data_IF_273219295184
#
_entry.id   IF_273219295184
#
_cell.length_a   1.000
_cell.length_b   1.000
_cell.length_c   1.000
_cell.angle_alpha   90.00
_cell.angle_beta   90.00
_cell.angle_gamma   90.00
#
_symmetry.space_group_name_H-M   'P 1'
#
loop_
_entity.id
_entity.type
_entity.pdbx_description
1 polymer ?
#
# COMPACT_ATOMS: atom_id res chain seq x y z
N UNK A 1 -31.44 12.43 14.00
CA UNK A 1 -30.76 11.25 13.67
C UNK A 1 -29.94 11.12 12.69
N UNK A 2 -28.49 11.47 12.08
CA UNK A 2 -28.18 10.83 11.00
C UNK A 2 -28.09 9.65 10.51
N UNK A 3 -29.06 9.52 9.70
CA UNK A 3 -28.90 7.85 9.30
C UNK A 3 -27.51 6.80 9.06
N UNK A 4 -27.10 6.11 10.13
CA UNK A 4 -25.87 5.31 9.63
C UNK A 4 -25.91 4.85 8.53
N UNK A 5 -24.71 4.60 8.01
CA UNK A 5 -24.55 4.24 6.51
C UNK A 5 -24.57 2.95 6.48
N UNK A 6 -25.43 2.24 6.03
CA UNK A 6 -25.13 0.46 5.82
C UNK A 6 -24.47 0.04 5.06
N UNK A 7 -23.59 -0.75 5.41
CA UNK A 7 -22.29 -1.34 4.59
C UNK A 7 -22.78 -2.76 4.23
N UNK A 8 -22.37 -3.46 3.21
CA UNK A 8 -22.77 -4.65 2.80
C UNK A 8 -21.36 -5.43 3.84
N UNK A 9 -21.69 -6.16 4.83
CA UNK A 9 -20.46 -6.82 5.10
C UNK A 9 -20.49 -8.19 4.02
N UNK A 10 -19.16 -8.83 4.25
CA UNK A 10 -19.28 -9.83 3.67
C UNK A 10 -19.61 -11.09 4.34
N UNK A 11 -20.60 -12.29 3.91
CA UNK A 11 -21.05 -13.17 4.65
C UNK A 11 -20.50 -14.26 4.23
N UNK A 12 -19.50 -14.17 2.97
CA UNK A 12 -18.57 -15.15 2.80
C UNK A 12 -17.14 -14.36 2.04
N UNK A 13 -16.36 -14.27 2.71
CA UNK A 13 -15.43 -12.84 2.56
C UNK A 13 -14.52 -13.24 1.44
N UNK A 14 -14.34 -13.00 -0.06
CA UNK A 14 -13.64 -12.84 -0.81
C UNK A 14 -12.86 -11.38 -1.57
N UNK A 15 -12.77 -10.39 -0.81
CA UNK A 15 -12.22 -9.23 -1.08
C UNK A 15 -10.61 -8.42 -1.70
N UNK A 16 -10.02 -10.17 -1.20
CA UNK A 16 -8.79 -10.15 -1.72
C UNK A 16 -8.22 -11.56 -1.87
N UNK A 17 -6.97 -11.91 -2.82
CA UNK A 17 -6.84 -13.50 -2.98
C UNK A 17 -6.48 -14.53 -2.13
N UNK A 18 -6.91 -14.15 -0.67
CA UNK A 18 -6.90 -15.12 0.16
C UNK A 18 -8.40 -15.28 0.36
N UNK A 19 -9.38 -15.11 0.02
CA UNK A 19 -10.88 -15.89 -0.37
C UNK A 19 -10.85 -16.65 0.70
N UNK A 20 -10.63 -16.18 2.09
CA UNK A 20 -10.66 -16.84 3.36
C UNK A 20 -12.47 -17.25 3.42
N UNK A 21 -13.74 -17.17 2.96
CA UNK A 21 -14.37 -16.97 2.96
C UNK A 21 -15.26 -16.55 4.59
N UNK A 22 -14.41 -15.89 5.30
CA UNK A 22 -14.98 -15.55 6.34
C UNK A 22 -15.99 -14.88 6.79
N UNK A 23 -17.22 -15.16 7.58
CA UNK A 23 -18.44 -14.72 7.50
C UNK A 23 -18.55 -13.26 8.78
N UNK A 24 -18.04 -12.28 8.08
CA UNK A 24 -17.87 -11.05 8.78
C UNK A 24 -19.07 -10.41 9.52
N UNK A 25 -20.03 -10.79 8.48
CA UNK A 25 -21.63 -10.16 8.98
C UNK A 25 -21.73 -10.99 10.44
N UNK A 26 -21.71 -12.25 10.61
CA UNK A 26 -21.73 -13.23 11.43
C UNK A 26 -20.08 -12.83 12.62
N UNK A 27 -19.27 -11.89 12.62
CA UNK A 27 -18.36 -11.91 13.30
C UNK A 27 -17.36 -12.57 13.70
N UNK A 28 -17.08 -13.36 12.27
CA UNK A 28 -16.00 -13.93 12.06
C UNK A 28 -14.66 -13.14 11.93
N UNK A 29 -13.96 -12.93 11.67
CA UNK A 29 -12.28 -12.63 11.23
C UNK A 29 -11.79 -13.00 10.47
N UNK A 30 -11.80 -12.16 9.26
CA UNK A 30 -11.05 -13.04 8.06
C UNK A 30 -9.53 -13.46 8.20
N UNK A 31 -8.75 -13.87 7.31
CA UNK A 31 -7.22 -14.05 7.00
C UNK A 31 -6.81 -12.79 7.52
N UNK A 32 -6.73 -11.46 7.18
CA UNK A 32 -6.01 -10.42 7.50
C UNK A 32 -6.45 -9.69 8.58
N UNK A 33 -7.51 -10.22 9.68
CA UNK A 33 -7.51 -9.63 10.50
C UNK A 33 -8.50 -8.54 10.58
N UNK A 34 -9.34 -9.05 9.33
CA UNK A 34 -10.70 -8.20 9.63
C UNK A 34 -11.78 -8.06 9.51
N UNK A 35 -12.85 -8.19 10.68
CA UNK A 35 -13.96 -8.25 11.32
C UNK A 35 -15.09 -7.41 10.94
N UNK A 36 -16.35 -7.27 11.13
CA UNK A 36 -17.64 -6.53 11.25
C UNK A 36 -17.25 -5.01 10.82
N UNK A 37 -16.65 -4.77 11.77
CA UNK A 37 -16.32 -3.73 12.11
C UNK A 37 -14.82 -2.68 11.39
N UNK A 38 -14.85 -1.56 10.50
CA UNK A 38 -13.91 -0.96 9.97
C UNK A 38 -12.46 -0.53 11.12
N UNK A 39 -11.73 -0.88 11.03
CA UNK A 39 -10.89 -0.51 12.23
C UNK A 39 -9.56 0.52 10.92
N UNK A 40 -9.43 1.02 12.06
CA UNK A 40 -7.75 1.93 11.87
C UNK A 40 -7.24 2.31 12.75
N UNK A 41 -5.73 2.34 12.88
CA UNK A 41 -4.88 2.87 13.94
C UNK A 41 -4.28 4.06 13.89
N UNK A 42 -4.16 4.97 13.31
CA UNK A 42 -3.98 6.51 13.06
C UNK A 42 -4.79 7.11 11.36
N UNK A 43 -4.67 8.22 11.77
CA UNK A 43 -4.89 9.31 10.73
C UNK A 43 -4.09 10.54 10.82
N UNK A 44 -2.95 10.75 10.14
CA UNK A 44 -2.40 12.25 10.14
C UNK A 44 -1.63 12.37 8.93
N UNK A 45 -0.85 14.03 8.74
CA UNK A 45 -0.09 13.79 7.80
C UNK A 45 1.26 13.28 8.00
N UNK A 46 1.43 12.76 6.66
CA UNK A 46 2.86 11.84 6.37
C UNK A 46 3.49 12.45 5.95
N UNK A 47 4.92 12.37 5.60
CA UNK A 47 6.20 13.14 5.10
C UNK A 47 7.00 12.38 4.68
N UNK A 48 6.76 11.08 4.69
CA UNK A 48 7.88 10.12 4.15
C UNK A 48 7.53 8.89 3.16
N UNK A 49 6.41 9.55 2.77
CA UNK A 49 6.28 8.55 0.90
C UNK A 49 6.73 9.23 -0.05
N UNK A 50 7.04 8.55 -1.11
CA UNK A 50 7.55 9.72 -2.60
C UNK A 50 7.35 10.65 -2.50
N UNK A 51 8.39 11.80 -2.90
CA UNK A 51 7.97 13.23 -2.76
C UNK A 51 7.19 13.74 -3.74
N UNK A 52 7.11 13.32 -4.68
CA UNK A 52 5.83 13.34 -5.30
C UNK A 52 4.30 13.27 -4.38
N UNK A 53 4.11 12.24 -3.76
CA UNK A 53 3.35 12.07 -2.65
C UNK A 53 2.91 12.95 -1.34
N UNK A 54 3.94 12.64 -0.83
CA UNK A 54 4.10 13.89 0.30
C UNK A 54 4.67 15.05 0.14
N UNK A 55 5.43 15.59 -0.75
CA UNK A 55 5.36 17.06 -1.00
C UNK A 55 6.18 18.21 0.01
N UNK A 56 5.49 19.09 -0.04
CA UNK A 56 5.79 19.53 1.22
C UNK A 56 4.68 20.02 2.49
N UNK A 57 3.71 19.79 1.77
CA UNK A 57 2.42 19.53 2.78
C UNK A 57 2.25 18.40 3.78
N UNK A 58 2.59 17.52 2.97
CA UNK A 58 2.19 15.93 3.73
C UNK A 58 1.17 15.15 3.01
N UNK A 59 1.12 13.76 2.96
CA UNK A 59 -0.11 12.70 2.64
C UNK A 59 -0.84 12.93 4.00
N UNK A 60 -2.36 12.58 3.86
CA UNK A 60 -3.31 12.85 4.64
C UNK A 60 -3.27 10.99 5.02
N UNK A 61 -2.71 10.54 5.45
CA UNK A 61 -2.79 9.43 5.56
C UNK A 61 -3.88 8.95 7.09
N UNK A 62 -4.37 7.25 6.34
CA UNK A 62 -5.01 6.63 7.00
C UNK A 62 -4.31 5.03 7.09
N UNK A 63 -4.08 4.95 8.41
CA UNK A 63 -3.93 3.52 8.52
C UNK A 63 -4.76 2.59 9.50
N UNK A 64 -5.29 1.44 8.39
CA UNK A 64 -6.09 0.28 8.72
C UNK A 64 -5.25 -0.59 9.51
N UNK A 65 -6.01 -1.05 10.44
CA UNK A 65 -5.92 -2.27 11.15
C UNK A 65 -6.31 -3.58 10.15
N UNK A 66 -5.18 -4.82 10.35
CA UNK A 66 -4.87 -5.93 9.08
C UNK A 66 -4.46 -6.08 7.50
N UNK A 67 -3.49 -7.04 7.74
CA UNK A 67 -3.29 -7.23 6.20
C UNK A 67 -3.56 -8.01 5.60
N UNK A 68 -3.62 -8.32 4.33
CA UNK A 68 -3.81 -9.32 3.37
C UNK A 68 -3.03 -10.30 3.52
N UNK A 69 -1.26 -9.70 3.48
CA UNK A 69 0.27 -9.94 3.41
C UNK A 69 0.29 -10.80 5.75
N UNK A 70 1.00 -11.65 5.31
CA UNK A 70 1.95 -11.66 6.97
C UNK A 70 3.45 -11.63 6.60
N UNK A 71 3.79 -10.55 6.19
CA UNK A 71 5.36 -10.41 6.14
C UNK A 71 6.01 -10.47 7.80
N UNK A 72 6.79 -11.31 7.87
CA UNK A 72 7.70 -11.37 8.91
C UNK A 72 8.33 -10.43 9.43
N UNK A 73 8.76 -8.92 8.37
CA UNK A 73 9.54 -8.01 8.70
C UNK A 73 8.83 -6.54 8.57
N UNK A 74 7.33 -6.39 8.22
CA UNK A 74 6.42 -6.04 8.61
C UNK A 74 6.75 -4.87 9.56
N UNK A 75 7.13 -3.12 9.05
CA UNK A 75 7.27 -2.30 9.84
C UNK A 75 6.10 -1.24 10.67
N UNK A 76 4.74 -2.34 10.01
CA UNK A 76 3.32 -2.10 10.73
C UNK A 76 2.99 -3.05 11.24
N UNK A 77 4.13 -4.21 11.76
CA UNK A 77 3.37 -5.11 12.57
C UNK A 77 2.32 -4.89 13.65
N UNK A 78 2.37 -3.74 14.33
CA UNK A 78 1.15 -4.17 15.39
C UNK A 78 -0.05 -3.49 15.03
N UNK A 79 -0.17 -2.95 13.81
CA UNK A 79 -1.75 -3.07 12.89
C UNK A 79 -2.32 -3.62 12.23
N UNK A 80 -0.95 -4.64 11.73
CA UNK A 80 -1.21 -5.33 10.15
C UNK A 80 -1.43 -6.59 11.38
N UNK A 81 -0.58 -7.20 12.35
CA UNK A 81 -0.32 -8.43 12.77
C UNK A 81 -1.25 -8.83 13.90
N UNK A 82 -0.44 -7.45 14.70
CA UNK A 82 -1.15 -7.91 16.48
C UNK A 82 -2.71 -7.10 16.05
N UNK A 83 -3.19 -6.34 14.82
CA UNK A 83 -5.04 -5.82 14.95
C UNK A 83 -5.00 -4.66 15.98
N UNK A 84 -3.58 -4.10 16.19
CA UNK A 84 -3.74 -2.24 17.13
C UNK A 84 -4.70 -1.35 16.10
N UNK A 85 -5.67 -0.86 16.64
CA UNK A 85 -6.03 0.10 16.19
C UNK A 85 -7.62 -0.02 17.25
N UNK A 86 -8.47 1.01 16.43
CA UNK A 86 -9.85 1.71 16.99
C UNK A 86 -11.11 1.46 16.14
N UNK A 87 -12.28 0.70 16.51
CA UNK A 87 -13.13 0.73 15.84
C UNK A 87 -14.12 2.18 15.18
N UNK A 88 -13.94 2.48 13.85
CA UNK A 88 -14.35 3.63 13.37
C UNK A 88 -15.57 3.34 12.59
N UNK A 89 -17.05 4.36 12.66
CA UNK A 89 -18.17 4.53 11.77
C UNK A 89 -17.30 4.70 10.05
N UNK A 90 -18.49 4.42 9.29
CA UNK A 90 -18.72 5.45 8.16
C UNK A 90 -18.07 6.76 7.86
N UNK A 91 -19.38 7.11 8.61
CA UNK A 91 -19.59 8.52 9.15
C UNK A 91 -17.92 9.44 9.74
N UNK A 92 -17.52 8.89 11.02
CA UNK A 92 -15.86 9.32 11.37
C UNK A 92 -15.13 8.97 10.05
N UNK A 93 -14.84 7.92 9.16
CA UNK A 93 -13.55 7.80 8.45
C UNK A 93 -14.09 8.73 7.23
N UNK A 94 -15.51 9.24 6.93
CA UNK A 94 -15.68 10.62 6.08
C UNK A 94 -15.19 11.76 6.63
N UNK A 95 -15.53 12.47 8.07
CA UNK A 95 -14.70 13.20 8.40
C UNK A 95 -13.49 13.05 8.48
N UNK A 96 -12.55 11.88 9.06
CA UNK A 96 -11.17 12.12 8.91
C UNK A 96 -10.73 12.43 7.65
N UNK A 97 -11.12 11.82 6.47
CA UNK A 97 -10.92 12.82 5.31
C UNK A 97 -11.17 14.08 4.88
N UNK A 98 -11.95 14.60 5.28
CA UNK A 98 -12.14 16.08 5.87
C UNK A 98 -11.26 17.08 6.56
N UNK A 99 -10.78 16.62 7.86
CA UNK A 99 -10.33 16.69 8.60
C UNK A 99 -8.53 17.02 7.62
N UNK A 100 -8.25 15.97 7.40
CA UNK A 100 -6.85 15.72 6.50
C UNK A 100 -6.96 16.69 5.79
N UNK A 101 -7.94 17.11 4.81
CA UNK A 101 -7.87 17.79 3.22
C UNK A 101 -7.97 19.71 4.16
N UNK A 102 -8.53 19.68 5.69
CA UNK A 102 -8.74 20.82 5.97
C UNK A 102 -7.22 21.01 6.72
N UNK A 103 -6.35 20.33 7.03
CA UNK A 103 -5.05 20.29 7.30
C UNK A 103 -4.01 20.69 6.05
N UNK A 104 -4.65 21.00 5.20
CA UNK A 104 -3.76 20.98 3.67
C UNK A 104 -2.97 19.65 3.26
N UNK A 105 -3.21 18.99 3.37
CA UNK A 105 -2.77 17.54 2.58
C UNK A 105 -2.79 17.43 1.29
N UNK A 106 -2.15 17.12 0.63
CA UNK A 106 -1.73 17.14 -1.01
C UNK A 106 -2.66 16.05 -1.37
N UNK A 107 -3.33 14.52 -0.02
CA UNK A 107 -3.88 13.63 -1.39
C UNK A 107 -4.48 13.16 -0.13
N UNK A 108 -5.79 12.03 0.50
CA UNK A 108 -5.67 11.37 1.29
C UNK A 108 -4.65 9.55 0.50
N UNK A 109 -4.26 9.29 1.99
CA UNK A 109 -3.63 7.71 0.64
C UNK A 109 -4.17 7.07 2.45
N UNK A 110 -4.87 6.04 1.39
CA UNK A 110 -5.36 4.77 2.57
C UNK A 110 -4.39 3.73 2.45
N UNK A 111 -3.36 3.18 3.80
CA UNK A 111 -2.45 2.18 3.91
C UNK A 111 -3.53 0.91 4.44
N UNK A 112 -2.73 0.17 3.27
CA UNK A 112 -3.90 -0.98 3.66
C UNK A 112 -5.43 -1.16 3.63
N UNK A 113 -5.64 -0.77 2.63
CA UNK A 113 -7.26 -0.84 2.35
C UNK A 113 -8.14 -1.58 1.74
N UNK A 114 -7.33 -2.63 1.13
CA UNK A 114 -8.45 -3.64 0.76
C UNK A 114 -9.58 -4.22 0.76
N UNK A 115 -8.91 -5.21 2.42
CA UNK A 115 -10.09 -5.80 3.11
C UNK A 115 -10.92 -4.83 4.22
N UNK A 116 -10.97 -3.72 3.62
CA UNK A 116 -11.94 -2.84 4.18
C UNK A 116 -12.64 -1.77 3.11
N UNK A 117 -12.64 -2.26 2.07
CA UNK A 117 -12.79 -1.27 0.64
C UNK A 117 -14.60 -0.90 0.77
N UNK A 118 -15.64 -2.33 0.89
CA UNK A 118 -16.89 -1.94 0.91
C UNK A 118 -17.25 -0.41 1.95
N UNK A 119 -16.66 -0.53 3.01
CA UNK A 119 -16.62 0.54 4.39
C UNK A 119 -16.09 2.02 3.42
N UNK A 120 -14.75 2.17 3.14
CA UNK A 120 -14.35 3.29 2.35
C UNK A 120 -14.52 3.61 1.38
N UNK A 121 -15.35 2.79 0.47
CA UNK A 121 -15.90 3.36 -0.79
C UNK A 121 -16.90 4.35 -0.26
N UNK A 122 -17.59 3.92 0.18
CA UNK A 122 -19.31 4.61 1.34
C UNK A 122 -18.40 5.67 2.19
N UNK A 123 -17.38 6.01 2.59
CA UNK A 123 -17.00 6.98 3.01
C UNK A 123 -16.25 7.72 2.74
N UNK A 124 -16.21 7.45 0.88
CA UNK A 124 -15.38 8.46 0.42
C UNK A 124 -16.64 9.02 -0.36
N UNK A 125 -17.67 8.01 -0.65
CA UNK A 125 -18.68 8.61 -1.41
C UNK A 125 -19.36 10.25 -0.72
N UNK A 126 -19.42 9.61 0.60
CA UNK A 126 -20.30 10.48 1.66
C UNK A 126 -19.09 12.07 2.07
N UNK A 127 -17.74 11.53 1.90
CA UNK A 127 -16.86 12.79 2.12
C UNK A 127 -17.10 13.65 0.97
N UNK A 128 -16.93 13.16 -0.42
CA UNK A 128 -17.24 13.85 -1.45
C UNK A 128 -18.43 14.66 -1.80
N UNK A 129 -19.42 14.18 -1.15
CA UNK A 129 -20.65 14.72 -1.06
C UNK A 129 -20.21 16.08 -0.32
N UNK A 130 -19.57 16.21 0.76
CA UNK A 130 -19.24 16.95 1.65
C UNK A 130 -18.00 18.23 1.66
N UNK A 131 -17.57 17.56 -0.04
CA UNK A 131 -16.49 18.77 -0.03
C UNK A 131 -15.21 17.89 -0.85
N UNK A 132 -14.39 16.67 -0.53
CA UNK A 132 -13.77 16.01 -0.68
C UNK A 132 -13.55 16.20 -1.94
N UNK A 133 -12.15 16.71 -2.31
CA UNK A 133 -11.26 16.92 -3.61
C UNK A 133 -10.04 16.61 -4.14
N UNK A 134 -9.92 15.80 -3.34
CA UNK A 134 -7.81 15.33 -2.63
C UNK A 134 -8.31 14.48 -4.02
N UNK A 135 -6.84 14.01 -4.36
CA UNK A 135 -6.38 12.63 -4.87
C UNK A 135 -7.03 11.90 -4.18
N UNK A 136 -6.86 10.40 -3.92
CA UNK A 136 -7.22 9.30 -2.88
C UNK A 136 -5.81 8.27 -3.66
N UNK A 137 -4.97 8.03 -2.68
CA UNK A 137 -4.43 6.67 -2.75
C UNK A 137 -3.93 5.90 -2.25
N UNK A 138 -4.04 4.57 -3.24
CA UNK A 138 -4.23 3.18 -2.75
C UNK A 138 -2.90 2.97 -2.25
N UNK A 139 -2.07 2.81 -0.92
CA UNK A 139 -1.11 2.25 -0.46
C UNK A 139 -1.37 0.70 -0.30
N UNK A 140 -0.57 -0.22 -0.96
CA UNK A 140 -1.18 -1.64 -1.16
C UNK A 140 0.22 -2.42 -1.56
N UNK A 141 0.01 -3.43 -0.52
CA UNK A 141 1.58 -4.74 -0.83
C UNK A 141 1.13 -5.28 -2.19
N UNK A 142 0.66 -4.71 -3.06
CA UNK A 142 0.45 -5.44 -4.54
C UNK A 142 -0.42 -6.68 -4.64
N UNK A 143 -0.34 -7.47 -3.51
CA UNK A 143 -1.74 -8.65 -3.18
C UNK A 143 -3.07 -8.55 -3.08
N UNK A 144 -3.60 -8.52 -4.73
CA UNK A 144 -4.91 -8.16 -5.12
C UNK A 144 -5.66 -8.90 -5.90
N UNK A 145 -6.85 -8.89 -6.07
CA UNK A 145 -7.07 -9.36 -7.73
C UNK A 145 -7.38 -9.12 -8.71
N UNK A 146 -7.70 -8.45 -9.34
CA UNK A 146 -8.21 -8.11 -10.70
C UNK A 146 -9.02 -7.79 -10.45
N UNK A 147 -10.58 -8.48 -10.11
CA UNK A 147 -11.76 -7.90 -9.57
C UNK A 147 -11.37 -7.01 -8.31
N UNK A 148 -10.89 -6.90 -7.37
CA UNK A 148 -10.55 -5.90 -6.35
C UNK A 148 -9.97 -4.65 -6.99
N UNK A 149 -9.03 -4.51 -8.14
CA UNK A 149 -8.51 -3.45 -8.60
C UNK A 149 -10.01 -2.47 -9.46
N UNK A 150 -10.96 -3.48 -10.30
CA UNK A 150 -12.15 -2.82 -10.86
C UNK A 150 -12.77 -2.37 -9.62
N UNK A 151 -13.10 -2.93 -8.92
CA UNK A 151 -13.82 -2.14 -7.63
C UNK A 151 -13.81 -0.85 -7.20
N UNK A 152 -12.41 -0.54 -7.33
CA UNK A 152 -11.74 0.70 -7.06
C UNK A 152 -12.04 1.75 -7.98
N UNK A 153 -12.84 1.36 -9.11
CA UNK A 153 -13.06 2.20 -10.15
C UNK A 153 -13.82 3.01 -9.73
N UNK A 154 -13.02 4.33 -10.17
CA UNK A 154 -13.35 6.37 -9.59
C UNK A 154 -13.20 6.27 -8.28
N UNK A 155 -12.89 5.41 -7.74
CA UNK A 155 -12.53 6.08 -6.31
C UNK A 155 -10.92 6.53 -6.27
N UNK A 156 -9.98 5.72 -6.92
CA UNK A 156 -8.68 5.42 -6.30
C UNK A 156 -7.82 6.26 -7.51
N UNK A 157 -7.49 7.87 -7.65
CA UNK A 157 -6.60 7.76 -8.72
C UNK A 157 -5.17 7.42 -8.62
N UNK A 158 -4.50 7.17 -7.54
CA UNK A 158 -3.44 7.16 -7.53
C UNK A 158 -2.93 5.27 -6.69
N UNK A 159 -2.36 4.72 -7.70
CA UNK A 159 -1.83 3.64 -6.79
C UNK A 159 -0.38 3.76 -6.17
N UNK A 160 -0.32 3.24 -4.73
CA UNK A 160 1.39 3.14 -4.64
C UNK A 160 1.09 2.00 -4.24
N UNK A 161 2.04 1.07 -4.98
CA UNK A 161 1.57 -0.54 -4.65
C UNK A 161 3.28 -1.60 -5.18
N UNK A 162 3.69 -2.19 -4.50
CA UNK A 162 4.35 -2.68 -4.19
C UNK A 162 4.33 -4.16 -4.86
N UNK A 163 5.74 -4.23 -5.86
CA UNK A 163 5.76 -5.49 -6.39
C UNK A 163 7.36 -5.96 -5.66
N UNK A 164 6.51 -7.18 -4.45
CA UNK A 164 7.85 -7.32 -3.12
C UNK A 164 8.71 -8.44 -3.67
N UNK A 165 7.90 -9.69 -4.85
CA UNK A 165 8.89 -10.72 -4.78
C UNK A 165 8.10 -11.40 -6.57
N UNK A 166 8.99 -12.34 -6.87
CA UNK A 166 8.88 -12.90 -7.96
C UNK A 166 8.92 -14.45 -7.44
N UNK A 167 9.77 -14.98 -6.61
CA UNK A 167 10.05 -16.41 -6.54
C UNK A 167 8.72 -16.42 -5.13
N UNK A 168 7.83 -17.67 -5.36
CA UNK A 168 6.90 -18.54 -4.47
C UNK A 168 7.52 -18.98 -3.53
N UNK A 169 8.89 -19.31 -3.63
CA UNK A 169 9.28 -19.20 -2.13
C UNK A 169 9.62 -19.11 -1.34
N UNK A 170 10.03 -17.50 -1.60
CA UNK A 170 10.94 -16.46 -0.64
C UNK A 170 8.79 -15.34 -0.32
N UNK A 171 8.24 -15.47 -0.83
CA UNK A 171 6.94 -15.13 -1.08
C UNK A 171 6.01 -15.92 -0.25
N UNK A 172 6.21 -17.32 0.14
CA UNK A 172 5.44 -17.84 1.02
C UNK A 172 6.27 -17.99 2.05
N UNK A 173 8.01 -17.86 1.93
CA UNK A 173 8.13 -17.60 3.49
C UNK A 173 8.52 -16.47 4.43
N UNK A 174 8.48 -15.45 3.72
CA UNK A 174 8.26 -13.84 4.08
C UNK A 174 7.19 -13.23 3.93
N UNK A 175 5.83 -13.32 3.74
CA UNK A 175 4.86 -12.65 3.71
C UNK A 175 3.36 -14.07 3.57
N UNK A 176 3.91 -15.21 3.63
CA UNK A 176 2.64 -16.37 3.67
C UNK A 176 2.08 -16.25 2.70
N UNK A 177 2.52 -16.04 1.34
CA UNK A 177 1.92 -15.82 0.00
C UNK A 177 2.54 -16.48 -0.84
N UNK A 178 2.23 -18.18 -1.35
CA UNK A 178 3.11 -18.55 -2.45
C UNK A 178 2.60 -18.06 -3.83
N UNK A 179 1.51 -17.80 -3.84
CA UNK A 179 0.59 -17.13 -5.00
C UNK A 179 1.32 -15.57 -5.19
N UNK A 180 2.03 -14.80 -4.59
CA UNK A 180 1.84 -13.67 -4.61
C UNK A 180 1.81 -12.78 -5.90
N UNK A 181 3.41 -13.42 -6.46
CA UNK A 181 3.75 -13.00 -7.73
C UNK A 181 1.75 -13.44 -8.95
N UNK A 182 1.76 -14.47 -8.79
CA UNK A 182 0.67 -15.07 -9.92
C UNK A 182 -0.13 -13.83 -9.55
N UNK A 183 -0.95 -13.47 -8.35
CA UNK A 183 -1.97 -12.60 -8.19
C UNK A 183 -1.27 -10.76 -8.31
N UNK A 184 -0.14 -10.81 -7.66
CA UNK A 184 0.30 -9.21 -8.01
C UNK A 184 0.73 -8.72 -9.41
N UNK A 185 1.15 -9.70 -10.62
CA UNK A 185 1.25 -9.13 -11.54
C UNK A 185 -0.09 -8.69 -12.54
N UNK A 186 -0.94 -9.28 -12.80
CA UNK A 186 -2.12 -8.84 -13.01
C UNK A 186 -2.83 -7.96 -12.76
N UNK A 187 -2.83 -7.81 -11.00
CA UNK A 187 -3.70 -6.99 -10.43
C UNK A 187 -2.87 -5.34 -10.72
N UNK A 188 -1.61 -5.49 -10.82
CA UNK A 188 -0.50 -4.39 -11.15
C UNK A 188 -1.01 -4.02 -12.30
N UNK A 189 -1.35 -4.93 -13.73
CA UNK A 189 -1.68 -4.52 -15.28
C UNK A 189 -2.98 -4.04 -15.05
N UNK A 190 -3.50 -4.33 -14.28
CA UNK A 190 -5.13 -3.58 -14.12
C UNK A 190 -5.29 -2.16 -13.07
N UNK A 191 -4.05 -2.03 -12.44
CA UNK A 191 -3.73 -0.99 -11.83
C UNK A 191 -3.40 0.21 -12.70
N UNK A 192 -2.30 0.14 -13.80
CA UNK A 192 -1.95 0.79 -14.47
C UNK A 192 -2.81 0.98 -15.68
N UNK A 193 -3.15 -0.07 -16.42
CA UNK A 193 -4.40 0.24 -17.27
C UNK A 193 -5.74 1.13 -16.38
N UNK A 194 -5.81 0.89 -15.07
CA UNK A 194 -7.17 1.72 -14.48
C UNK A 194 -6.54 3.52 -14.26
N UNK A 195 -5.52 3.71 -13.55
CA UNK A 195 -4.95 4.63 -13.35
C UNK A 195 -4.35 5.74 -14.55
N UNK A 196 -3.99 4.78 -15.83
CA UNK A 196 -2.94 5.71 -17.38
C UNK A 196 -1.58 6.22 -16.19
N UNK A 197 -0.79 6.75 -17.58
CA UNK A 197 -0.17 7.46 -17.34
C UNK A 197 -0.10 8.08 -16.11
N UNK A 198 1.31 8.70 -15.29
CA UNK A 198 1.54 9.68 -14.22
C UNK A 198 1.21 11.13 -14.99
N UNK A 199 0.41 11.19 -13.62
CA UNK A 199 -0.13 12.88 -13.95
C UNK A 199 -0.06 14.01 -12.53
N UNK A 200 0.87 14.77 -13.47
CA UNK A 200 1.65 15.94 -12.35
C UNK A 200 0.82 17.41 -12.54
N UNK A 201 0.82 17.93 -11.17
CA UNK A 201 0.45 19.44 -11.32
C UNK A 201 1.22 20.22 -11.68
N UNK A 202 1.31 21.45 -10.93
CA UNK A 202 2.07 22.25 -11.28
C UNK A 202 3.59 22.60 -10.08
N UNK A 203 3.40 22.30 -9.28
CA UNK A 203 3.99 21.78 -8.17
C UNK A 203 4.90 20.22 -8.01
N UNK A 204 4.58 19.80 -8.82
CA UNK A 204 5.12 18.10 -8.86
C UNK A 204 4.70 17.38 -8.11
N UNK A 205 3.60 17.13 -7.65
CA UNK A 205 2.27 16.57 -6.68
C UNK A 205 1.84 15.51 -7.88
N UNK A 206 1.90 14.35 -7.45
CA UNK A 206 1.33 13.39 -8.31
C UNK A 206 -0.55 13.31 -8.08
N UNK A 207 -0.95 13.14 -9.22
CA UNK A 207 -2.59 13.46 -8.93
C UNK A 207 -3.25 12.47 -9.80
N UNK A 208 -2.55 11.37 -10.52
CA UNK A 208 -3.22 10.48 -11.02
C UNK A 208 -1.94 9.23 -11.35
N UNK A 209 -2.30 8.12 -11.55
CA UNK A 209 -0.81 7.04 -11.97
C UNK A 209 -0.16 5.91 -10.69
N UNK A 210 0.46 5.29 -10.72
CA UNK A 210 0.89 4.40 -10.58
C UNK A 210 2.45 4.58 -10.42
N UNK A 211 2.52 4.43 -8.78
CA UNK A 211 4.12 4.39 -8.40
C UNK A 211 4.04 3.10 -7.93
N UNK A 212 5.14 1.85 -9.01
CA UNK A 212 5.55 0.99 -8.13
C UNK A 212 6.90 0.54 -7.58
N UNK A 213 6.80 0.21 -6.67
CA UNK A 213 7.85 0.00 -5.26
C UNK A 213 7.95 -1.18 -5.57
N UNK A 214 9.68 -1.69 -5.34
CA UNK A 214 10.40 -2.84 -5.17
C UNK A 214 11.15 -2.55 -3.68
N UNK A 215 11.22 -3.05 -2.23
CA UNK A 215 11.83 -2.60 -1.34
C UNK A 215 13.18 -3.95 -1.50
N UNK A 216 14.53 -3.83 -2.01
CA UNK A 216 15.16 -5.09 -1.53
C UNK A 216 15.93 -5.21 -0.48
N UNK A 217 15.45 -6.60 -0.29
CA UNK A 217 16.00 -7.45 0.51
C UNK A 217 17.98 -8.13 1.21
N UNK A 218 17.88 -7.81 2.28
CA UNK A 218 18.98 -8.51 2.40
C UNK A 218 19.26 -10.09 2.17
N UNK A 219 20.01 -10.60 1.44
CA UNK A 219 20.64 -11.81 0.92
C UNK A 219 19.88 -11.92 -0.28
N UNK A 220 18.78 -11.22 -0.40
CA UNK A 220 17.85 -11.87 -1.70
C UNK A 220 17.81 -11.35 -3.22
N UNK A 221 19.02 -10.59 -3.34
CA UNK A 221 19.41 -9.28 -4.40
C UNK A 221 19.01 -10.05 -5.77
N UNK A 222 18.96 -11.63 -5.63
CA UNK A 222 18.57 -12.28 -7.08
C UNK A 222 17.26 -12.28 -7.45
N UNK A 223 16.59 -11.92 -6.61
CA UNK A 223 15.05 -11.91 -6.89
C UNK A 223 14.79 -11.04 -6.76
N UNK A 224 15.11 -9.63 -6.16
CA UNK A 224 15.04 -8.16 -7.22
C UNK A 224 15.59 -7.85 -8.01
N UNK A 225 16.51 -8.85 -8.68
CA UNK A 225 16.53 -8.32 -10.05
C UNK A 225 15.60 -9.12 -11.00
N UNK A 226 15.24 -10.09 -11.18
CA UNK A 226 13.72 -11.06 -11.42
C UNK A 226 12.37 -9.94 -11.07
N UNK A 227 12.23 -9.19 -9.90
CA UNK A 227 11.36 -7.96 -9.89
C UNK A 227 11.35 -6.94 -10.97
N UNK A 228 12.89 -6.49 -11.02
CA UNK A 228 13.37 -5.51 -11.88
C UNK A 228 12.99 -5.36 -13.65
N UNK A 229 13.11 -7.08 -13.89
CA UNK A 229 13.32 -7.66 -15.39
C UNK A 229 11.82 -7.35 -15.11
N UNK A 230 10.68 -7.56 -14.76
CA UNK A 230 9.57 -8.19 -14.79
C UNK A 230 9.40 -6.43 -14.72
N UNK A 231 9.11 -5.18 -13.90
CA UNK A 231 9.57 -3.85 -14.25
C UNK A 231 9.82 -3.41 -15.56
N UNK A 232 10.94 -4.05 -16.16
CA UNK A 232 11.65 -3.39 -16.96
C UNK A 232 10.68 -3.94 -18.66
N UNK A 233 9.94 -5.21 -18.34
CA UNK A 233 9.49 -5.63 -19.33
C UNK A 233 7.82 -4.77 -19.55
N UNK A 234 7.41 -4.34 -18.37
CA UNK A 234 6.24 -3.89 -18.85
C UNK A 234 6.50 -2.27 -19.28
N UNK A 235 7.42 -1.84 -18.58
CA UNK A 235 7.63 -0.34 -18.90
C UNK A 235 8.79 -0.13 -20.58
N UNK A 236 8.78 -1.21 -21.11
CA UNK A 236 9.04 -1.74 -22.22
C UNK A 236 8.37 -1.77 -23.32
N UNK A 237 6.92 -2.11 -22.51
CA UNK A 237 5.65 -2.53 -23.49
C UNK A 237 4.84 -1.21 -23.46
N UNK A 238 4.76 0.15 -23.15
CA UNK A 238 4.36 1.44 -22.66
C UNK A 238 5.48 2.50 -21.94
N UNK A 239 6.11 3.15 -22.43
CA UNK A 239 7.35 3.95 -21.49
C UNK A 239 6.15 4.64 -20.78
N UNK A 240 6.75 4.56 -19.72
CA UNK A 240 6.15 5.67 -18.35
C UNK A 240 5.24 5.15 -18.27
N UNK A 241 4.60 3.85 -18.39
CA UNK A 241 3.00 3.84 -17.67
C UNK A 241 3.46 3.78 -16.04
N UNK A 242 4.50 3.53 -15.37
CA UNK A 242 4.34 3.83 -14.01
C UNK A 242 5.70 4.48 -13.61
N UNK A 243 5.54 4.63 -12.26
CA UNK A 243 6.63 5.45 -11.49
C UNK A 243 7.95 4.33 -10.93
N UNK A 244 9.16 4.17 -11.60
CA UNK A 244 9.43 3.15 -10.79
C UNK A 244 10.34 3.53 -8.91
N UNK A 245 10.31 2.73 -8.05
CA UNK A 245 10.48 3.25 -6.88
C UNK A 245 11.63 2.28 -5.76
N UNK A 246 12.81 2.37 -6.10
CA UNK A 246 13.86 1.41 -5.39
C UNK A 246 14.22 1.47 -4.24
N UNK A 247 14.08 0.69 -3.16
CA UNK A 247 13.92 0.96 -1.88
C UNK A 247 14.49 0.42 -1.30
N UNK A 248 15.50 1.33 -0.40
CA UNK A 248 17.00 0.61 0.43
C UNK A 248 16.54 0.39 1.97
N UNK A 249 15.54 0.92 2.21
CA UNK A 249 15.37 1.63 3.67
C UNK A 249 14.36 0.53 4.44
N UNK A 250 14.88 -0.91 4.09
CA UNK A 250 14.63 -2.16 4.88
C UNK A 250 15.11 -2.07 6.07
N UNK A 251 14.73 -2.25 7.16
CA UNK A 251 14.93 -2.80 8.73
C UNK A 251 14.16 -4.10 9.21
N UNK A 252 15.41 -4.68 9.80
CA UNK A 252 14.77 -5.40 10.29
C UNK A 252 13.19 -5.77 11.62
N UNK A 253 12.22 -5.81 11.10
CA UNK A 253 11.05 -5.54 12.31
C UNK A 253 10.62 -6.64 12.31
N UNK A 254 10.43 -6.91 13.42
CA UNK A 254 9.26 -8.22 13.97
C UNK A 254 9.85 -9.36 14.11
N UNK A 255 9.59 -10.08 12.78
CA UNK A 255 9.95 -11.73 12.78
C UNK A 255 11.19 -11.87 12.28
N UNK A 256 11.74 -10.91 11.20
CA UNK A 256 12.64 -10.71 10.91
C UNK A 256 13.90 -11.41 10.68
N UNK A 257 14.71 -11.45 12.03
CA UNK A 257 15.60 -11.99 12.46
C UNK A 257 15.49 -14.07 12.30
N UNK A 258 14.24 -14.37 12.54
CA UNK A 258 14.45 -16.12 12.72
C UNK A 258 13.60 -16.18 11.11
N UNK A 259 13.63 -15.24 9.95
CA UNK A 259 13.75 -15.62 8.76
C UNK A 259 14.87 -15.23 8.39
N UNK A 260 16.46 -15.17 8.71
CA UNK A 260 17.30 -14.81 7.75
C UNK A 260 17.36 -13.68 7.57
N UNK A 261 16.66 -12.59 7.51
CA UNK A 261 16.74 -11.42 7.15
C UNK A 261 16.68 -10.59 8.56
N UNK A 262 17.55 -10.71 9.57
CA UNK A 262 17.36 -9.95 10.80
C UNK A 262 19.00 -8.95 10.55
N UNK A 263 19.47 -8.16 9.30
CA UNK A 263 20.28 -7.06 9.37
C UNK A 263 19.76 -6.27 8.09
N UNK A 264 20.37 -5.46 8.22
CA UNK A 264 20.15 -3.94 6.81
C UNK A 264 20.92 -4.79 5.66
N UNK A 265 20.53 -3.92 5.22
CA UNK A 265 20.61 -4.68 3.31
C UNK A 265 22.38 -3.62 3.11
N UNK A 266 23.00 -4.53 3.16
CA UNK A 266 24.32 -3.88 2.40
C UNK A 266 24.85 -2.79 1.53
N UNK A 267 25.73 -1.75 1.51
CA UNK A 267 25.86 -1.17 0.29
C UNK A 267 26.01 -1.79 -1.03
N UNK A 268 26.66 -2.76 -0.82
CA UNK A 268 27.33 -3.45 -1.92
C UNK A 268 26.02 -4.28 -2.79
N UNK A 269 24.88 -5.09 -1.90
CA UNK A 269 23.81 -5.51 -2.22
C UNK A 269 22.54 -4.46 -2.91
N UNK A 270 22.73 -3.04 -2.86
CA UNK A 270 21.82 -2.38 -2.61
C UNK A 270 22.30 -1.53 -4.03
N UNK A 271 23.59 -1.88 -3.77
CA UNK A 271 24.01 -1.04 -5.34
C UNK A 271 24.10 -2.00 -6.66
N UNK A 272 24.03 -3.29 -6.41
CA UNK A 272 23.90 -4.29 -7.13
C UNK A 272 22.36 -3.84 -7.78
N UNK A 273 21.51 -3.66 -6.91
CA UNK A 273 19.99 -3.51 -7.49
C UNK A 273 20.03 -2.50 -7.85
N UNK A 274 20.35 -1.18 -7.43
CA UNK A 274 19.91 0.15 -8.21
C UNK A 274 20.52 0.12 -9.70
N UNK A 275 22.20 -0.48 -9.82
CA UNK A 275 22.77 -0.84 -11.03
C UNK A 275 22.50 -2.06 -12.35
N UNK A 276 22.03 -2.57 -11.86
CA UNK A 276 20.91 -3.36 -12.92
C UNK A 276 19.18 -2.45 -13.16
N UNK A 277 19.00 -1.67 -11.80
CA UNK A 277 17.64 -1.23 -12.09
C UNK A 277 18.35 -0.01 -13.28
N UNK A 278 19.21 0.35 -13.09
CA UNK A 278 19.71 1.94 -14.05
C UNK A 278 19.92 1.00 -15.66
N UNK A 279 20.43 0.14 -15.83
CA UNK A 279 20.84 -1.08 -16.74
C UNK A 279 19.83 -1.53 -17.88
N UNK A 280 18.73 -1.99 -16.74
CA UNK A 280 17.35 -1.67 -17.44
C UNK A 280 16.68 -0.78 -17.77
N UNK A 281 17.25 0.69 -17.76
CA UNK A 281 16.49 1.77 -18.10
C UNK A 281 15.38 2.68 -17.30
N UNK A 282 15.15 1.86 -15.88
CA UNK A 282 14.19 2.50 -14.82
C UNK A 282 14.69 3.95 -14.25
N UNK A 283 15.01 3.98 -14.58
CA UNK A 283 16.10 5.61 -14.37
C UNK A 283 15.27 6.55 -13.66
N UNK A 284 14.13 6.63 -14.48
CA UNK A 284 12.97 7.82 -14.53
C UNK A 284 12.02 7.90 -12.92
N UNK A 285 12.90 7.26 -11.81
CA UNK A 285 11.77 7.14 -10.79
C UNK A 285 12.54 7.88 -9.84
N UNK A 286 12.24 6.86 -8.47
CA UNK A 286 12.84 7.22 -7.25
C UNK A 286 13.95 6.25 -6.91
N UNK A 287 15.54 6.27 -6.84
CA UNK A 287 16.22 5.30 -6.17
C UNK A 287 16.67 6.50 -4.50
N UNK A 288 16.13 5.69 -3.40
CA UNK A 288 16.54 5.82 -2.39
C UNK A 288 18.03 5.82 -1.92
N UNK A 289 18.34 7.13 -1.00
CA UNK A 289 19.77 7.03 -0.90
C UNK A 289 20.17 5.88 0.59
N UNK A 290 21.33 5.80 1.03
CA UNK A 290 21.13 5.11 1.94
C UNK A 290 20.52 5.35 3.41
N UNK A 291 20.61 7.27 3.31
CA UNK A 291 20.67 7.74 4.41
C UNK A 291 19.00 7.67 5.37
N UNK A 292 18.04 7.05 4.15
CA UNK A 292 17.29 6.68 3.72
C UNK A 292 16.03 5.93 5.17
N UNK A 293 17.10 4.65 5.00
CA UNK A 293 16.97 4.06 6.49
C UNK A 293 16.57 4.27 7.73
N UNK A 294 16.23 5.24 8.20
CA UNK A 294 15.36 5.39 9.52
C UNK A 294 14.26 4.97 10.44
N UNK A 295 14.69 4.26 11.79
CA UNK A 295 13.18 3.90 12.12
C UNK A 295 11.86 5.18 11.85
N UNK A 296 12.56 6.40 12.28
CA UNK A 296 11.31 7.94 12.19
C UNK A 296 10.66 8.09 11.48
N UNK A 297 11.10 6.92 10.14
CA UNK A 297 9.64 6.60 8.72
C UNK A 297 8.23 6.17 9.16
N UNK A 298 8.40 5.42 10.52
CA UNK A 298 7.68 4.83 11.03
C UNK A 298 6.62 5.26 11.73
N UNK A 299 5.55 5.94 11.53
CA UNK A 299 4.75 6.78 12.80
C UNK A 299 4.86 6.26 13.71
N UNK A 300 4.10 6.03 15.08
CA UNK A 300 3.32 5.61 16.27
C UNK A 300 2.05 5.57 16.15
N UNK A 301 1.82 4.33 16.39
CA UNK A 301 0.33 3.96 16.11
C UNK A 301 -0.12 4.19 17.59
N UNK A 302 -0.67 5.29 18.35
CA UNK A 302 -1.08 5.66 19.11
C UNK A 302 -2.73 6.55 19.02
N UNK A 303 -3.26 5.99 18.03
CA UNK A 303 -4.90 6.10 17.79
C UNK A 303 -5.01 7.85 17.67
N UNK A 304 -3.72 8.64 17.11
CA UNK A 304 -4.08 9.95 16.14
C UNK A 304 -4.75 9.76 15.32
N UNK A 305 -5.89 10.58 15.67
CA UNK A 305 -6.81 11.11 14.47
C UNK A 305 -8.33 10.20 14.39
N UNK A 306 -7.71 9.31 14.45
CA UNK A 306 -9.13 8.49 14.85
C UNK A 306 -10.13 7.89 16.13
#
# INVERSE_FOLDING_TARGET
MPKTISVAVPEACTLCPRQCKADRAAGQTGFGGAGRTLKAARAALHFWEEPCISGTRGSGTVFFSGCTLKCCFCQNYPISAEGLGREITVERLAEIFLDLQAQGAHNINLVTPGQWRPWIIAALDLARAQGLHLPIVCNTGGYETVESVHAWRGFIDIWLADLKYVSPALSAELSAAPDYFAQARPAIEAMMAQAGHPVFDSEGILQRGVILRHLALPGHVDDSFAVLDQMAAWNKADPGCFLPSVMSQYTPFYQAADHGIGRRITTYEYRRVVNYAMDLGLSSGYMQQKSSAKEEYTPSFDLTGV
#
